data_IF_867534247938
#
_entry.id   IF_867534247938
#
_cell.length_a   1.000
_cell.length_b   1.000
_cell.length_c   1.000
_cell.angle_alpha   90.00
_cell.angle_beta   90.00
_cell.angle_gamma   90.00
#
_symmetry.space_group_name_H-M   'P 1'
#
loop_
_entity.id
_entity.type
_entity.pdbx_description
1 polymer ?
#
# COMPACT_ATOMS: atom_id res chain seq x y z
N UNK A 1 25.00 13.79 -17.24
CA UNK A 1 23.78 14.20 -16.98
C UNK A 1 23.25 13.72 -15.46
N UNK A 2 23.08 15.09 -14.72
CA UNK A 2 22.80 14.45 -13.08
C UNK A 2 21.80 13.60 -13.09
N UNK A 3 21.80 12.46 -11.55
CA UNK A 3 21.11 11.64 -11.06
C UNK A 3 19.65 12.65 -10.68
N UNK A 4 20.02 13.84 -10.11
CA UNK A 4 18.98 14.28 -9.75
C UNK A 4 17.66 15.34 -10.97
N UNK A 5 18.47 15.23 -11.95
CA UNK A 5 17.56 15.43 -13.05
C UNK A 5 16.89 14.44 -13.64
N UNK A 6 17.02 13.03 -13.53
CA UNK A 6 16.35 12.37 -13.61
C UNK A 6 15.27 12.39 -13.43
N UNK A 7 15.18 11.92 -11.65
CA UNK A 7 14.17 11.67 -10.99
C UNK A 7 13.19 12.81 -10.98
N UNK A 8 13.61 14.40 -11.21
CA UNK A 8 12.75 15.75 -11.48
C UNK A 8 11.41 15.37 -12.52
N UNK A 9 11.87 14.83 -13.49
CA UNK A 9 11.12 14.59 -14.76
C UNK A 9 11.00 12.96 -14.93
N UNK A 10 11.19 12.23 -13.50
CA UNK A 10 10.21 10.94 -13.69
C UNK A 10 8.90 10.57 -12.91
N UNK A 11 7.80 10.93 -13.68
CA UNK A 11 6.68 10.41 -12.87
C UNK A 11 5.98 9.00 -12.37
N UNK A 12 6.68 8.23 -13.36
CA UNK A 12 6.66 6.98 -13.26
C UNK A 12 7.67 6.41 -11.85
N UNK A 13 8.10 6.95 -11.08
CA UNK A 13 9.64 7.09 -10.02
C UNK A 13 8.55 7.90 -9.04
N UNK A 14 7.89 8.87 -9.55
CA UNK A 14 7.37 9.30 -8.43
C UNK A 14 5.57 9.09 -7.63
N UNK A 15 5.58 8.52 -8.56
CA UNK A 15 3.71 7.39 -8.21
C UNK A 15 4.22 6.21 -7.73
N UNK A 16 5.78 5.36 -8.13
CA UNK A 16 5.86 4.35 -7.43
C UNK A 16 6.51 4.87 -5.40
N UNK A 17 6.89 5.83 -5.52
CA UNK A 17 7.63 6.61 -4.26
C UNK A 17 6.59 7.05 -3.39
N UNK A 18 5.43 7.80 -3.96
CA UNK A 18 4.03 7.96 -3.22
C UNK A 18 3.29 6.96 -2.65
N UNK A 19 3.13 6.00 -3.34
CA UNK A 19 2.51 4.66 -3.01
C UNK A 19 3.66 3.63 -1.71
N UNK A 20 4.74 3.84 -1.80
CA UNK A 20 5.87 3.14 -0.80
C UNK A 20 5.82 3.83 0.08
N UNK A 21 5.59 5.89 0.19
CA UNK A 21 5.13 6.15 1.61
C UNK A 21 4.18 5.45 2.06
N UNK A 22 2.90 5.73 1.29
CA UNK A 22 1.43 5.65 2.02
C UNK A 22 1.85 3.67 2.64
N UNK A 23 2.36 2.89 2.07
CA UNK A 23 2.86 1.75 3.22
C UNK A 23 4.18 2.06 4.11
N UNK A 24 4.52 3.25 4.50
CA UNK A 24 5.46 2.89 5.52
C UNK A 24 6.77 2.65 5.14
N UNK A 25 7.38 2.11 3.78
CA UNK A 25 8.34 1.69 3.38
C UNK A 25 9.50 2.62 2.40
N UNK A 26 9.34 4.06 2.59
CA UNK A 26 10.42 4.45 1.96
C UNK A 26 11.42 4.94 2.97
N UNK A 27 12.52 5.49 2.18
CA UNK A 27 13.73 5.67 3.02
C UNK A 27 13.82 7.20 2.87
N UNK A 28 14.96 7.46 3.75
CA UNK A 28 15.30 9.29 4.00
C UNK A 28 15.79 9.70 2.40
N UNK A 29 16.77 8.76 1.96
CA UNK A 29 16.99 9.47 0.45
C UNK A 29 15.67 10.11 -0.13
N UNK A 30 15.03 8.40 -0.54
CA UNK A 30 13.81 8.38 -1.04
C UNK A 30 12.54 9.74 -0.95
N UNK A 31 12.22 9.97 0.12
CA UNK A 31 11.57 11.02 0.75
C UNK A 31 12.15 12.25 0.25
N UNK A 32 13.32 12.56 -0.10
CA UNK A 32 13.95 13.78 0.11
C UNK A 32 13.93 13.76 -1.97
N UNK A 33 14.12 13.00 -2.78
CA UNK A 33 13.74 12.75 -3.68
C UNK A 33 12.36 12.99 -4.56
N UNK A 34 11.67 12.29 -3.96
CA UNK A 34 9.86 12.44 -3.65
C UNK A 34 9.46 13.81 -3.93
N UNK A 35 10.39 14.66 -2.49
CA UNK A 35 10.06 16.30 -2.27
C UNK A 35 10.60 17.06 -3.51
N UNK A 36 11.48 16.74 -3.91
CA UNK A 36 11.97 17.39 -4.97
C UNK A 36 10.88 17.31 -6.50
N UNK A 37 10.67 16.44 -6.63
CA UNK A 37 9.53 16.21 -8.04
C UNK A 37 8.27 16.70 -7.84
N UNK A 38 7.79 16.78 -6.48
CA UNK A 38 6.60 16.86 -5.83
C UNK A 38 6.55 18.77 -6.26
N UNK A 39 7.50 19.20 -6.17
CA UNK A 39 7.90 21.04 -5.76
C UNK A 39 7.52 21.32 -7.50
N UNK A 40 7.69 20.04 -8.86
CA UNK A 40 7.93 20.67 -9.76
C UNK A 40 6.86 20.21 -10.90
N UNK A 41 6.08 19.06 -10.04
CA UNK A 41 5.04 18.26 -11.30
C UNK A 41 3.79 18.55 -10.17
N UNK A 42 2.90 19.24 -10.59
CA UNK A 42 1.53 19.33 -9.76
C UNK A 42 0.66 18.08 -10.10
N UNK A 43 0.77 17.37 -11.57
CA UNK A 43 -0.44 16.19 -11.74
C UNK A 43 0.07 15.25 -10.22
N UNK A 44 1.35 15.15 -10.10
CA UNK A 44 2.14 14.29 -8.96
C UNK A 44 1.75 14.80 -7.65
N UNK A 45 1.55 16.43 -7.30
CA UNK A 45 0.79 16.51 -5.95
C UNK A 45 -0.50 16.25 -5.77
N UNK A 46 -0.92 16.56 -7.12
CA UNK A 46 -2.63 16.08 -7.34
C UNK A 46 -2.77 14.21 -6.94
N UNK A 47 -2.62 13.57 -7.59
CA UNK A 47 -2.21 12.30 -7.68
C UNK A 47 -1.74 11.65 -5.89
N UNK A 48 -0.38 12.38 -5.58
CA UNK A 48 -0.54 12.18 -3.42
C UNK A 48 -1.76 13.13 -2.88
N UNK A 49 -2.11 13.52 -3.10
CA UNK A 49 -3.19 13.87 -2.38
C UNK A 49 -4.80 12.86 -2.73
N UNK A 50 -4.80 12.39 -3.68
CA UNK A 50 -6.14 11.69 -4.06
C UNK A 50 -5.60 9.91 -3.31
N UNK A 51 -4.08 9.90 -3.70
CA UNK A 51 -3.86 8.45 -2.80
C UNK A 51 -3.93 8.40 -1.62
N UNK A 52 -3.92 9.36 -1.39
CA UNK A 52 -3.91 9.63 0.47
C UNK A 52 -5.26 9.39 0.77
N UNK A 53 -5.78 10.12 0.18
CA UNK A 53 -7.59 10.06 0.50
C UNK A 53 -8.13 8.49 0.37
N UNK A 54 -7.70 8.27 -0.93
CA UNK A 54 -8.10 6.48 -0.91
C UNK A 54 -7.72 5.95 0.00
N UNK A 55 -6.68 5.88 0.46
CA UNK A 55 -5.70 5.01 1.60
C UNK A 55 -6.94 5.22 2.78
N UNK A 56 -6.97 6.57 3.24
CA UNK A 56 -7.79 7.07 4.26
C UNK A 56 -8.71 6.45 4.23
N UNK A 57 -9.59 6.35 3.36
CA UNK A 57 -11.33 5.62 3.07
C UNK A 57 -10.92 4.47 3.09
N UNK A 58 -9.98 3.81 2.86
CA UNK A 58 -9.58 2.51 2.89
C UNK A 58 -9.74 2.19 4.38
N UNK A 59 -8.63 2.90 5.01
CA UNK A 59 -8.67 2.55 6.33
C UNK A 59 -9.78 2.93 6.93
N UNK A 60 -11.17 3.47 7.26
CA UNK A 60 -12.06 4.12 8.02
C UNK A 60 -13.01 2.55 7.34
N UNK A 61 -13.06 2.11 6.07
CA UNK A 61 -13.78 1.38 5.70
C UNK A 61 -13.55 -0.37 6.28
N UNK A 62 -12.73 -0.61 6.73
CA UNK A 62 -12.11 -1.60 7.14
C UNK A 62 -11.95 -1.34 8.89
N UNK A 63 -12.03 -0.23 9.66
CA UNK A 63 -12.46 0.01 10.93
C UNK A 63 -13.63 0.45 11.25
N UNK A 64 -14.73 0.18 10.28
CA UNK A 64 -15.79 0.77 10.25
C UNK A 64 -16.45 -0.75 10.65
N UNK A 65 -15.83 -1.88 10.10
CA UNK A 65 -16.54 -2.92 10.06
C UNK A 65 -16.09 -3.70 11.87
N UNK A 66 -15.18 -2.96 12.40
CA UNK A 66 -14.55 -3.05 13.75
C UNK A 66 -15.70 -3.20 14.57
N UNK A 67 -16.60 -3.76 14.74
CA UNK A 67 -17.78 -3.73 15.85
C UNK A 67 -17.75 -5.29 15.66
N UNK A 68 -17.04 -6.30 15.18
CA UNK A 68 -16.40 -7.21 15.06
C UNK A 68 -15.47 -7.80 14.70
N UNK A 69 -14.30 -8.24 14.96
CA UNK A 69 -13.27 -9.20 14.37
C UNK A 69 -13.69 -9.45 13.15
N UNK A 70 -13.11 -9.19 11.59
CA UNK A 70 -13.13 -9.90 10.48
C UNK A 70 -12.77 -11.23 10.62
N UNK A 71 -13.73 -12.05 11.52
CA UNK A 71 -13.25 -13.76 11.64
C UNK A 71 -13.74 -14.57 10.22
N UNK A 72 -13.09 -15.33 9.65
CA UNK A 72 -13.30 -16.66 9.21
C UNK A 72 -14.47 -17.03 10.18
N UNK A 73 -15.84 -17.88 9.01
CA UNK A 73 -16.86 -18.15 8.82
C UNK A 73 -16.39 -19.33 10.11
N UNK A 74 -17.02 -20.73 11.27
CA UNK A 74 -16.63 -21.40 11.45
C UNK A 74 -16.87 -23.00 10.78
N UNK A 75 -17.81 -22.64 9.76
CA UNK A 75 -17.52 -23.62 9.03
C UNK A 75 -16.59 -23.33 8.21
N UNK A 76 -16.40 -22.41 7.67
CA UNK A 76 -15.08 -22.56 6.69
C UNK A 76 -13.66 -23.03 7.67
N UNK A 77 -13.69 -22.55 8.71
CA UNK A 77 -12.26 -22.98 9.92
C UNK A 77 -12.65 -24.44 9.81
N UNK A 78 -13.37 -25.28 10.23
CA UNK A 78 -13.74 -27.08 10.38
C UNK A 78 -13.11 -27.02 9.17
N UNK A 79 -13.87 -26.96 7.73
CA UNK A 79 -13.45 -27.47 6.50
C UNK A 79 -12.21 -27.20 6.14
N UNK A 80 -11.25 -26.17 6.48
CA UNK A 80 -10.35 -25.72 6.07
C UNK A 80 -9.12 -26.76 7.08
N UNK A 81 -9.42 -27.19 8.28
CA UNK A 81 -8.96 -27.81 9.16
C UNK A 81 -8.96 -29.59 8.76
N UNK A 82 -10.44 -29.94 8.58
CA UNK A 82 -10.09 -31.66 7.91
C UNK A 82 -9.24 -31.62 6.44
N UNK A 83 -9.17 -30.79 5.65
CA UNK A 83 -8.53 -30.26 4.54
C UNK A 83 -7.04 -30.61 4.57
N UNK A 84 -6.46 -29.80 6.06
CA UNK A 84 -5.06 -30.11 6.08
C UNK A 84 -4.85 -31.53 7.00
N UNK A 85 -5.64 -31.86 8.07
CA UNK A 85 -5.66 -33.50 8.11
C UNK A 85 -5.42 -34.68 7.32
N UNK A 86 -6.54 -34.18 6.94
CA UNK A 86 -6.54 -35.28 5.21
C UNK A 86 -5.09 -35.13 4.90
N UNK A 87 -4.61 -34.12 4.22
CA UNK A 87 -3.55 -34.47 3.31
C UNK A 87 -2.00 -34.72 4.80
N UNK A 88 -1.85 -34.34 5.88
CA UNK A 88 -1.27 -34.58 6.49
C UNK A 88 -1.37 -36.30 7.07
N UNK A 89 -2.53 -36.74 6.75
CA UNK A 89 -2.46 -38.45 7.48
C UNK A 89 -2.48 -38.75 5.97
N UNK A 90 -2.09 -38.58 4.78
CA UNK A 90 -1.79 -39.47 3.68
C UNK A 90 -0.72 -39.07 2.98
N UNK A 91 0.62 -38.52 3.80
CA UNK A 91 2.18 -39.42 3.69
C UNK A 91 2.09 -40.38 4.68
#
# INVERSE_FOLDING_TARGET
MNELNKIRYNCKQATFLIEKKLLGKITLKESVELRIHLIGCDACKLYAKQSDKINRMMQRMFKTVAGKPVTMDEKFKIELQERITDKLNSD
#
